data_IF_688418236818
#
_entry.id   IF_688418236818
#
_cell.length_a   1.000
_cell.length_b   1.000
_cell.length_c   1.000
_cell.angle_alpha   90.00
_cell.angle_beta   90.00
_cell.angle_gamma   90.00
#
_symmetry.space_group_name_H-M   'P 1'
#
loop_
_entity.id
_entity.type
_entity.pdbx_description
1 polymer ?
#
# COMPACT_ATOMS: atom_id res chain seq x y z
N UNK A 1 5.80 3.04 -18.10
CA UNK A 1 6.44 4.67 -17.60
C UNK A 1 6.43 5.22 -18.66
N UNK A 2 7.74 4.54 -19.74
CA UNK A 2 8.32 5.72 -20.74
C UNK A 2 6.86 5.92 -21.68
N UNK A 3 5.90 4.98 -22.30
CA UNK A 3 4.83 5.27 -23.09
C UNK A 3 4.07 6.66 -22.48
N UNK A 4 3.97 7.07 -20.87
CA UNK A 4 3.21 7.93 -20.36
C UNK A 4 3.59 9.25 -20.04
N UNK A 5 4.95 9.14 -20.99
CA UNK A 5 6.14 10.50 -20.90
C UNK A 5 6.89 10.85 -19.83
N UNK A 6 7.09 9.81 -18.86
CA UNK A 6 7.72 9.82 -17.82
C UNK A 6 8.99 9.85 -17.72
N UNK A 7 9.85 10.98 -16.97
CA UNK A 7 11.07 11.17 -16.54
C UNK A 7 11.36 10.69 -15.23
N UNK A 8 12.74 10.11 -15.20
CA UNK A 8 13.30 9.69 -13.92
C UNK A 8 13.16 11.07 -12.49
N UNK A 9 13.31 12.06 -13.49
CA UNK A 9 13.00 13.33 -11.90
C UNK A 9 12.10 14.04 -11.91
N UNK A 10 10.86 13.64 -12.58
CA UNK A 10 9.35 14.00 -12.31
C UNK A 10 8.59 13.44 -11.10
N UNK A 11 8.38 14.09 -10.41
CA UNK A 11 7.38 14.67 -9.48
C UNK A 11 5.96 13.66 -9.79
N UNK A 12 5.62 12.45 -9.32
CA UNK A 12 4.76 11.32 -9.82
C UNK A 12 3.62 11.81 -8.84
N UNK A 13 2.48 12.00 -9.24
CA UNK A 13 1.52 12.42 -8.15
C UNK A 13 0.32 11.11 -8.56
N UNK A 14 0.24 10.14 -7.37
CA UNK A 14 -0.66 8.59 -7.94
C UNK A 14 -2.35 9.00 -6.91
N UNK A 15 -3.22 8.70 -7.80
CA UNK A 15 -4.42 8.75 -7.53
C UNK A 15 -5.28 7.87 -7.45
N UNK A 16 -6.58 7.70 -6.98
CA UNK A 16 -7.62 6.74 -7.29
C UNK A 16 -8.94 7.42 -7.35
N UNK A 17 -9.88 6.85 -7.60
CA UNK A 17 -11.62 7.49 -7.73
C UNK A 17 -12.00 6.92 -6.36
N UNK A 18 -11.20 5.99 -5.66
CA UNK A 18 -11.82 5.74 -4.06
C UNK A 18 -10.86 6.00 -3.28
N UNK A 19 -11.09 5.19 -2.17
CA UNK A 19 -9.98 4.74 -1.03
C UNK A 19 -8.41 5.03 -1.91
N UNK A 20 -7.57 5.00 -0.97
CA UNK A 20 -6.15 5.64 -1.55
C UNK A 20 -5.56 3.94 -2.13
N UNK A 21 -6.03 3.17 -1.73
CA UNK A 21 -5.32 1.57 -1.86
C UNK A 21 -4.99 1.22 -3.27
N UNK A 22 -5.67 1.47 -4.31
CA UNK A 22 -4.57 1.16 -5.30
C UNK A 22 -3.40 1.99 -5.68
N UNK A 23 -3.56 3.16 -5.73
CA UNK A 23 -2.23 4.69 -5.47
C UNK A 23 -1.39 4.29 -4.44
N UNK A 24 -1.88 3.59 -3.65
CA UNK A 24 -0.62 3.16 -2.37
C UNK A 24 0.21 1.97 -2.86
N UNK A 25 -0.53 1.00 -3.79
CA UNK A 25 0.25 0.24 -4.65
C UNK A 25 1.09 1.01 -5.62
N UNK A 26 0.71 1.63 -6.46
CA UNK A 26 1.33 2.28 -7.81
C UNK A 26 2.67 3.03 -6.87
N UNK A 27 2.74 3.63 -5.53
CA UNK A 27 3.65 4.32 -5.07
C UNK A 27 4.64 3.59 -4.64
N UNK A 28 4.11 2.49 -4.33
CA UNK A 28 5.05 1.41 -3.67
C UNK A 28 6.35 0.77 -5.15
N UNK A 29 4.94 0.70 -6.08
CA UNK A 29 5.69 -0.04 -7.32
C UNK A 29 6.65 0.79 -7.72
N UNK A 30 6.49 2.06 -7.81
CA UNK A 30 7.16 3.46 -8.10
C UNK A 30 8.89 3.42 -7.33
N UNK A 31 8.57 3.49 -6.31
CA UNK A 31 9.66 3.45 -5.27
C UNK A 31 10.27 2.16 -5.48
N UNK A 32 9.90 0.69 -5.52
CA UNK A 32 10.29 -0.12 -5.75
C UNK A 32 11.32 -0.38 -7.15
N UNK A 33 10.91 0.53 -8.23
CA UNK A 33 11.84 0.43 -9.22
C UNK A 33 12.41 1.74 -9.63
N UNK A 34 12.57 2.29 -8.13
CA UNK A 34 13.90 3.36 -8.03
C UNK A 34 13.59 4.79 -8.14
N UNK A 35 12.03 5.24 -8.02
CA UNK A 35 11.63 6.20 -8.68
C UNK A 35 10.98 6.97 -7.28
N UNK A 36 11.92 8.27 -6.55
CA UNK A 36 11.63 8.39 -4.82
C UNK A 36 10.58 9.74 -5.31
N UNK A 37 10.76 10.44 -6.40
CA UNK A 37 9.71 11.43 -6.35
C UNK A 37 8.05 11.20 -6.86
N UNK A 38 7.30 10.51 -5.93
CA UNK A 38 6.55 9.98 -5.94
C UNK A 38 5.48 9.87 -5.01
N UNK A 39 3.93 10.96 -4.89
CA UNK A 39 3.67 11.19 -3.78
C UNK A 39 1.87 10.54 -4.19
N UNK A 40 1.35 10.29 -2.85
CA UNK A 40 -0.20 9.88 -3.34
C UNK A 40 -1.38 11.21 -2.56
N UNK A 41 -2.07 11.06 -3.83
CA UNK A 41 -2.99 11.84 -3.68
C UNK A 41 -3.98 11.55 -2.21
N UNK A 42 -4.21 11.89 -1.05
CA UNK A 42 -4.85 11.78 0.05
C UNK A 42 -6.54 12.00 -0.29
N UNK A 43 -7.41 10.67 -0.06
CA UNK A 43 -8.71 11.05 -0.06
C UNK A 43 -9.06 10.65 -1.59
N UNK A 44 -7.82 10.60 -2.54
CA UNK A 44 -8.09 10.25 -4.45
C UNK A 44 -8.83 11.40 -4.69
N UNK A 45 -9.75 11.16 -6.02
CA UNK A 45 -10.29 11.68 -6.88
C UNK A 45 -11.41 12.26 -6.37
N UNK A 46 -12.12 11.88 -4.73
CA UNK A 46 -13.26 12.45 -4.14
C UNK A 46 -13.09 13.23 -3.65
N UNK A 47 -11.83 13.12 -2.66
CA UNK A 47 -11.21 14.48 -1.93
C UNK A 47 -11.06 15.81 -2.88
N UNK A 48 -10.44 15.25 -4.41
CA UNK A 48 -10.32 16.58 -5.03
C UNK A 48 -11.40 17.66 -5.55
N UNK A 49 -12.62 16.76 -5.85
CA UNK A 49 -13.82 16.96 -6.44
C UNK A 49 -14.29 17.75 -5.12
N UNK A 50 -14.72 17.01 -4.33
CA UNK A 50 -15.31 18.00 -2.99
C UNK A 50 -14.56 19.31 -2.51
N UNK A 51 -13.01 19.80 -2.84
CA UNK A 51 -12.60 20.62 -2.78
C UNK A 51 -12.38 21.70 -4.23
N UNK A 52 -13.07 21.38 -5.37
CA UNK A 52 -13.54 21.82 -6.51
C UNK A 52 -12.27 21.90 -7.27
N UNK A 53 -11.77 20.63 -7.47
CA UNK A 53 -10.41 20.52 -8.33
C UNK A 53 -11.04 20.39 -9.19
N UNK A 54 -10.12 21.09 -10.44
CA UNK A 54 -10.22 20.84 -11.99
C UNK A 54 -10.42 19.28 -12.60
N UNK A 55 -10.92 18.93 -13.27
CA UNK A 55 -10.96 17.46 -14.21
C UNK A 55 -11.06 17.91 -15.77
N UNK A 56 -10.64 16.96 -16.31
CA UNK A 56 -10.73 17.14 -17.91
C UNK A 56 -11.34 15.89 -18.53
N UNK A 57 -11.83 15.74 -19.32
CA UNK A 57 -12.16 13.83 -19.72
C UNK A 57 -11.96 14.30 -21.51
N UNK A 58 -11.96 12.89 -21.81
CA UNK A 58 -11.55 12.54 -23.31
C UNK A 58 -9.79 11.83 -23.61
N UNK A 59 -9.70 11.45 -24.35
CA UNK A 59 -8.11 10.92 -24.39
C UNK A 59 -6.90 11.54 -23.99
N UNK A 60 -6.09 11.36 -23.40
CA UNK A 60 -4.84 12.11 -22.53
C UNK A 60 -4.14 12.26 -24.55
N UNK A 61 -4.00 13.81 -24.46
CA UNK A 61 -3.01 13.87 -25.33
C UNK A 61 -1.86 13.29 -25.51
N UNK A 62 -1.41 12.69 -26.74
CA UNK A 62 -0.43 12.20 -26.89
C UNK A 62 1.03 12.96 -26.01
N UNK A 63 2.04 11.10 -24.82
CA UNK A 63 2.67 12.16 -24.37
C UNK A 63 4.06 11.52 -25.00
N UNK A 64 5.02 12.73 -25.80
CA UNK A 64 6.02 11.94 -26.05
C UNK A 64 6.23 11.23 -25.24
N UNK A 65 7.37 10.16 -25.96
CA UNK A 65 7.97 9.00 -25.30
C UNK A 65 9.18 9.36 -24.10
N UNK A 66 8.86 9.18 -22.58
CA UNK A 66 9.69 9.42 -21.70
C UNK A 66 11.04 8.84 -21.48
N UNK A 67 12.08 9.46 -20.60
CA UNK A 67 13.28 8.35 -21.15
C UNK A 67 13.42 8.01 -19.45
N UNK A 68 11.96 7.47 -18.64
CA UNK A 68 12.32 6.92 -17.82
C UNK A 68 13.16 5.32 -17.30
N UNK A 69 13.96 5.03 -16.49
CA UNK A 69 14.44 3.78 -16.38
C UNK A 69 15.11 3.39 -15.09
N UNK A 70 14.64 1.68 -14.63
CA UNK A 70 14.49 1.43 -13.33
C UNK A 70 15.96 1.40 -12.59
N UNK A 71 15.73 1.95 -11.55
CA UNK A 71 16.95 1.77 -10.45
C UNK A 71 16.65 1.05 -9.39
N UNK A 72 18.00 1.18 -8.60
CA UNK A 72 18.20 0.20 -7.49
C UNK A 72 16.36 1.14 -6.57
N UNK A 73 15.88 -0.17 -5.52
CA UNK A 73 14.36 0.31 -5.19
C UNK A 73 15.23 1.67 -3.88
N UNK A 74 13.76 2.00 -3.90
CA UNK A 74 14.15 3.57 -2.82
C UNK A 74 13.04 2.88 -1.25
N UNK A 75 13.86 2.93 -0.01
CA UNK A 75 12.88 2.06 0.68
C UNK A 75 11.55 1.43 0.68
N UNK A 76 11.00 -0.02 -0.39
CA UNK A 76 10.54 -0.05 -1.32
C UNK A 76 11.26 -2.01 -1.14
N UNK A 77 10.65 -2.75 -0.22
CA UNK A 77 11.42 -4.40 -0.51
C UNK A 77 10.24 -5.30 -0.97
N UNK A 78 11.02 -6.48 -1.43
CA UNK A 78 9.52 -7.32 -1.56
C UNK A 78 10.03 -8.55 -0.62
N UNK A 79 9.81 -9.58 -0.02
CA UNK A 79 10.09 -10.58 0.49
C UNK A 79 9.61 -11.39 0.26
N UNK A 80 10.42 -12.35 -0.85
CA UNK A 80 9.69 -13.77 -1.60
C UNK A 80 9.31 -15.13 -0.59
N UNK A 81 8.30 -15.52 -0.84
CA UNK A 81 7.05 -16.58 -0.04
C UNK A 81 8.03 -17.43 0.83
N UNK A 82 9.11 -18.08 0.21
CA UNK A 82 9.63 -19.22 0.50
C UNK A 82 10.88 -18.35 1.72
N UNK A 83 11.93 -17.28 1.62
CA UNK A 83 12.17 -16.65 2.59
C UNK A 83 11.38 -16.54 3.58
N UNK A 84 9.89 -15.71 3.69
CA UNK A 84 9.19 -15.44 4.51
C UNK A 84 8.77 -16.34 5.58
N UNK A 85 8.80 -17.78 4.62
CA UNK A 85 8.49 -18.97 5.57
C UNK A 85 9.42 -19.45 6.47
N UNK A 86 10.69 -19.80 5.97
CA UNK A 86 11.95 -19.34 6.63
C UNK A 86 12.10 -19.07 7.65
N UNK A 87 11.81 -17.65 7.79
CA UNK A 87 11.85 -16.77 8.92
C UNK A 87 10.81 -16.87 9.95
N UNK A 88 9.45 -17.57 9.58
CA UNK A 88 8.33 -17.84 10.23
C UNK A 88 8.80 -19.25 10.76
N UNK A 89 8.97 -20.01 10.17
CA UNK A 89 9.63 -21.44 10.70
C UNK A 89 10.55 -21.32 12.05
N UNK A 90 11.54 -20.46 11.54
CA UNK A 90 12.63 -20.04 12.47
C UNK A 90 12.31 -19.34 13.48
N UNK A 91 11.31 -18.84 13.79
CA UNK A 91 10.66 -18.00 14.87
C UNK A 91 11.10 -15.97 15.03
N UNK A 92 11.88 -15.91 13.81
CA UNK A 92 12.91 -14.71 13.25
C UNK A 92 12.42 -14.09 12.68
N UNK A 93 11.06 -13.78 12.02
CA UNK A 93 10.70 -12.87 10.99
C UNK A 93 10.37 -11.16 11.36
N UNK A 94 10.66 -11.32 12.60
CA UNK A 94 10.22 -9.30 12.89
C UNK A 94 8.85 -9.60 13.33
N UNK A 95 8.62 -8.21 12.77
CA UNK A 95 6.90 -8.07 12.65
C UNK A 95 6.05 -8.33 11.53
N UNK A 96 5.09 -8.78 11.48
CA UNK A 96 4.45 -8.73 10.65
C UNK A 96 3.31 -8.39 10.48
N UNK A 97 2.86 -6.99 9.97
CA UNK A 97 1.18 -6.19 9.85
C UNK A 97 0.66 -7.39 8.70
N UNK A 98 -0.70 -7.80 9.32
CA UNK A 98 -1.65 -8.30 8.29
C UNK A 98 -2.98 -7.06 7.86
N UNK A 99 -2.88 -6.52 6.64
CA UNK A 99 -3.47 -5.51 6.61
C UNK A 99 -5.09 -5.94 6.22
N UNK A 100 -5.66 -6.88 6.58
CA UNK A 100 -6.84 -7.69 6.14
C UNK A 100 -7.85 -7.44 7.26
N UNK A 101 -9.63 -7.22 6.98
CA UNK A 101 -10.21 -7.63 8.16
C UNK A 101 -9.99 -8.22 9.32
N UNK A 102 -10.19 -8.05 10.42
CA UNK A 102 -9.83 -9.03 11.89
C UNK A 102 -10.45 -10.56 11.70
N UNK A 103 -11.76 -10.49 11.28
CA UNK A 103 -12.35 -11.32 10.56
C UNK A 103 -11.67 -12.47 9.33
N UNK A 104 -11.25 -11.98 8.52
CA UNK A 104 -10.22 -12.87 7.55
C UNK A 104 -9.13 -13.02 8.07
N UNK A 105 -8.68 -12.50 9.05
CA UNK A 105 -7.71 -12.41 9.67
C UNK A 105 -7.49 -13.52 10.83
N UNK A 106 -9.20 -13.35 11.85
CA UNK A 106 -8.73 -14.59 12.38
C UNK A 106 -9.54 -16.39 11.78
N UNK A 107 -9.79 -15.83 10.40
CA UNK A 107 -10.52 -17.05 9.76
C UNK A 107 -12.22 -17.61 10.36
N UNK A 108 -12.72 -16.35 10.18
CA UNK A 108 -14.18 -16.35 10.70
C UNK A 108 -14.72 -16.16 9.32
N UNK A 109 -14.15 -14.79 8.35
CA UNK A 109 -15.08 -14.49 7.08
C UNK A 109 -13.96 -15.30 6.33
N UNK A 110 -14.57 -15.87 4.89
CA UNK A 110 -14.31 -16.41 3.84
C UNK A 110 -13.23 -15.14 3.07
N UNK A 111 -12.59 -15.99 2.55
CA UNK A 111 -11.28 -15.37 1.15
C UNK A 111 -11.90 -14.93 0.28
N UNK A 112 -12.05 -13.63 -0.52
CA UNK A 112 -12.73 -13.07 -1.58
C UNK A 112 -12.58 -13.56 -2.48
N UNK A 113 -11.11 -14.70 -2.70
CA UNK A 113 -10.55 -15.97 -3.48
C UNK A 113 -11.15 -17.21 -3.42
N UNK A 114 -12.30 -18.13 -4.07
CA UNK A 114 -11.83 -19.61 -3.54
C UNK A 114 -10.88 -20.23 -3.61
N UNK A 115 -10.60 -21.57 -2.41
CA UNK A 115 -9.63 -22.50 -2.32
C UNK A 115 -8.39 -21.52 -1.74
N UNK A 116 -8.75 -20.46 -1.12
CA UNK A 116 -7.66 -19.72 -0.06
C UNK A 116 -8.05 -20.47 1.06
N UNK A 117 -7.28 -20.32 2.33
CA UNK A 117 -7.51 -20.59 3.54
C UNK A 117 -7.67 -19.55 4.37
N UNK A 118 -8.12 -19.49 5.22
CA UNK A 118 -8.71 -18.15 6.41
C UNK A 118 -7.82 -18.15 7.33
N UNK A 119 -7.67 -17.44 7.93
CA UNK A 119 -6.44 -17.80 9.12
C UNK A 119 -5.00 -16.52 8.49
N UNK A 120 -4.03 -16.88 9.54
CA UNK A 120 -2.99 -16.05 9.28
C UNK A 120 -1.68 -16.49 9.42
N UNK A 121 -0.48 -15.93 8.74
CA UNK A 121 0.62 -16.34 9.29
C UNK A 121 0.95 -16.24 10.73
N UNK A 122 1.43 -17.45 11.32
CA UNK A 122 2.23 -17.29 12.87
C UNK A 122 2.64 -16.10 12.85
N UNK A 123 2.72 -15.96 14.07
CA UNK A 123 3.52 -14.66 14.82
C UNK A 123 3.13 -12.97 13.87
N UNK A 124 1.93 -13.47 13.07
CA UNK A 124 1.26 -12.09 12.40
C UNK A 124 0.66 -11.29 13.27
N UNK A 125 0.48 -10.30 13.46
CA UNK A 125 -0.54 -9.25 13.71
C UNK A 125 -1.45 -8.53 12.74
N UNK A 126 -2.69 -8.22 13.26
CA UNK A 126 -3.66 -7.64 12.86
C UNK A 126 -3.47 -6.26 12.54
N UNK A 127 -3.63 -5.52 11.48
CA UNK A 127 -3.67 -4.06 11.22
C UNK A 127 -4.85 -3.67 10.58
N UNK A 128 -5.64 -3.94 10.60
CA UNK A 128 -6.94 -3.62 9.67
C UNK A 128 -6.99 -2.03 8.74
N UNK A 129 -6.27 -1.89 7.73
CA UNK A 129 -6.42 -0.88 6.80
C UNK A 129 -7.53 -0.24 6.82
N UNK A 130 -8.19 -0.21 6.79
CA UNK A 130 -9.48 0.61 7.23
C UNK A 130 -9.72 1.38 8.78
N UNK A 131 -8.65 0.79 9.62
CA UNK A 131 -8.64 1.60 10.63
C UNK A 131 -7.27 2.80 10.99
N UNK A 132 -7.33 2.84 9.30
CA UNK A 132 -6.19 4.07 8.73
C UNK A 132 -6.56 4.71 7.99
N UNK A 133 -8.15 4.56 8.28
CA UNK A 133 -9.08 5.58 7.11
C UNK A 133 -10.20 6.12 7.48
N UNK A 134 -10.01 7.42 7.08
CA UNK A 134 -11.56 8.27 7.94
C UNK A 134 -12.63 7.92 6.97
N UNK A 135 -13.70 8.68 7.31
CA UNK A 135 -15.09 8.77 6.96
C UNK A 135 -15.06 9.20 5.43
N UNK A 136 -14.24 10.04 5.14
CA UNK A 136 -13.70 10.86 3.56
C UNK A 136 -13.16 10.16 3.20
N UNK A 137 -12.88 8.67 3.16
CA UNK A 137 -11.66 8.03 2.21
C UNK A 137 -10.36 8.13 2.33
N UNK A 138 -9.55 9.52 3.20
CA UNK A 138 -8.23 10.23 3.05
C UNK A 138 -7.90 9.30 4.86
N UNK A 139 -6.21 9.55 5.17
CA UNK A 139 -5.81 8.81 6.40
C UNK A 139 -6.30 9.54 6.91
N UNK A 140 -6.20 8.72 8.19
CA UNK A 140 -6.17 9.28 9.76
C UNK A 140 -4.82 9.99 10.19
N UNK A 141 -5.19 11.21 11.04
CA UNK A 141 -4.42 11.68 11.82
C UNK A 141 -3.11 10.77 11.81
N UNK A 142 -1.68 11.20 11.95
CA UNK A 142 -0.54 10.27 11.76
C UNK A 142 -0.45 9.60 13.88
N UNK A 143 -0.84 10.57 14.75
CA UNK A 143 -1.40 9.96 16.34
C UNK A 143 -2.53 8.70 15.92
N UNK A 144 -3.47 8.70 15.07
CA UNK A 144 -4.63 7.73 15.33
C UNK A 144 -3.72 6.97 14.57
N UNK A 145 -3.10 6.62 13.41
CA UNK A 145 -2.11 5.18 12.66
C UNK A 145 -1.56 5.19 13.60
N UNK A 146 -0.53 5.70 14.25
CA UNK A 146 0.63 5.23 15.34
C UNK A 146 -0.26 4.31 16.01
N UNK A 147 -1.50 5.07 16.60
CA UNK A 147 -2.13 4.21 17.78
C UNK A 147 -3.07 2.64 17.09
N UNK A 148 -3.26 2.90 16.08
CA UNK A 148 -3.44 1.81 15.12
C UNK A 148 -2.44 0.48 15.03
N UNK A 149 -1.52 0.86 14.54
CA UNK A 149 0.15 0.10 14.72
C UNK A 149 0.08 -0.63 16.34
N UNK A 150 0.18 0.51 17.12
CA UNK A 150 0.58 0.39 18.50
C UNK A 150 -0.52 -1.09 18.85
N UNK A 151 -1.70 -0.77 18.44
CA UNK A 151 -3.24 -1.87 19.27
C UNK A 151 -3.02 -2.84 18.54
N UNK A 152 -2.75 -3.07 17.45
CA UNK A 152 -2.19 -4.41 17.07
C UNK A 152 -0.30 -5.23 16.94
N UNK A 153 0.67 -4.19 18.01
CA UNK A 153 1.44 -4.66 18.45
C UNK A 153 2.71 -4.39 17.82
N UNK A 154 2.48 -3.45 16.80
CA UNK A 154 3.30 -3.18 15.79
C UNK A 154 4.20 -2.14 16.51
N UNK A 155 5.62 -2.08 16.35
CA UNK A 155 6.29 -1.14 16.55
C UNK A 155 6.70 0.04 15.46
N UNK A 156 6.32 1.29 15.09
CA UNK A 156 6.38 1.55 13.89
C UNK A 156 8.29 1.95 13.74
N UNK A 157 9.14 2.23 14.75
CA UNK A 157 10.50 2.71 14.65
C UNK A 157 11.09 1.33 14.86
N UNK A 158 10.60 -0.17 14.18
CA UNK A 158 11.08 -1.37 13.59
C UNK A 158 10.98 -1.50 12.44
N UNK A 159 11.81 -2.31 12.00
CA UNK A 159 11.06 -2.52 10.56
C UNK A 159 10.13 -3.90 11.05
N UNK A 160 8.55 -3.38 9.95
CA UNK A 160 8.04 -4.35 9.82
C UNK A 160 7.57 -5.04 8.50
N UNK A 161 7.05 -6.15 8.28
CA UNK A 161 6.47 -7.08 6.75
C UNK A 161 5.08 -6.77 6.46
N UNK A 162 4.41 -5.88 5.98
CA UNK A 162 3.37 -6.14 5.87
C UNK A 162 3.00 -6.88 4.55
N UNK A 163 1.69 -7.34 5.14
CA UNK A 163 0.82 -8.44 4.64
C UNK A 163 -0.72 -8.25 3.85
N UNK A 164 -1.17 -8.97 3.34
CA UNK A 164 -2.81 -9.02 3.01
C UNK A 164 -2.75 -9.88 2.03
N UNK A 165 -4.25 -10.35 1.06
CA UNK A 165 -4.62 -10.77 0.07
C UNK A 165 -4.03 -10.89 -1.42
N UNK A 166 -3.86 -9.76 -1.71
CA UNK A 166 -3.69 -8.98 -2.54
C UNK A 166 -2.39 -8.50 -3.02
N UNK A 167 -1.93 -7.59 -2.26
CA UNK A 167 -0.36 -7.07 -2.09
C UNK A 167 -1.17 -5.15 -2.13
N UNK A 168 -2.25 -5.27 -2.08
CA UNK A 168 -3.13 -3.86 -2.60
C UNK A 168 -3.01 -3.20 -0.94
N UNK A 169 -3.65 -3.64 0.04
CA UNK A 169 -3.71 -3.18 1.42
C UNK A 169 -2.32 -3.04 2.16
N UNK A 170 -1.39 -4.40 1.75
CA UNK A 170 -0.35 -4.59 2.50
C UNK A 170 0.66 -2.63 2.13
N UNK A 171 0.40 -2.31 0.64
CA UNK A 171 1.21 -1.38 0.55
C UNK A 171 0.33 0.09 1.10
N UNK A 172 -1.16 0.15 1.37
CA UNK A 172 -1.29 0.83 2.18
C UNK A 172 -0.80 0.85 3.55
N UNK A 173 -0.14 0.05 4.01
CA UNK A 173 0.19 -0.32 5.77
C UNK A 173 2.06 0.60 5.19
N UNK A 174 2.05 0.20 4.32
CA UNK A 174 3.61 0.36 3.73
C UNK A 174 3.93 2.35 3.27
N UNK A 175 2.96 2.58 3.26
CA UNK A 175 3.01 4.03 2.93
C UNK A 175 3.16 5.03 3.65
#
# INVERSE_FOLDING_TARGET
MQNLGLENDDHVIVYCDSVFLSSARAWWMLRLFGHEKVSVLDGGLKSWLARSGATETGPMTDASKGGFTVRAPVGAQMIPMDSLRQLVELGVAGQIADARSAGRFAGVEPEPRAGLRGGHMPGASNVPIASLINQDGGLRSLDEIAAAFAAGGIETDRPVITTCGSGVTACGLAL
#
